data_IF_360400896837
#
_entry.id   IF_360400896837
#
_cell.length_a   1.000
_cell.length_b   1.000
_cell.length_c   1.000
_cell.angle_alpha   90.00
_cell.angle_beta   90.00
_cell.angle_gamma   90.00
#
_symmetry.space_group_name_H-M   'P 1'
#
loop_
_entity.id
_entity.type
_entity.pdbx_description
1 polymer ?
#
# COMPACT_ATOMS: atom_id res chain seq x y z
N UNK A 1 18.09 14.34 30.81
CA UNK A 1 18.40 13.00 31.06
C UNK A 1 19.48 13.51 29.34
N UNK A 2 20.47 12.75 29.93
CA UNK A 2 21.62 12.69 28.32
C UNK A 2 20.54 12.33 27.06
N UNK A 3 20.54 13.29 26.15
CA UNK A 3 19.84 12.27 25.28
C UNK A 3 21.31 11.51 24.21
N UNK A 4 21.54 10.19 24.35
CA UNK A 4 22.55 9.64 23.95
C UNK A 4 22.02 9.90 21.93
N UNK A 5 22.69 10.48 20.92
CA UNK A 5 22.68 10.31 19.68
C UNK A 5 23.13 8.78 19.47
N UNK A 6 22.45 8.30 19.28
CA UNK A 6 22.90 6.53 18.63
C UNK A 6 22.52 6.78 17.61
N UNK A 7 23.65 6.30 16.44
CA UNK A 7 23.13 6.78 14.94
C UNK A 7 22.63 5.21 14.85
N UNK A 8 21.17 5.43 13.91
CA UNK A 8 20.69 4.26 13.30
C UNK A 8 21.61 3.91 12.15
N UNK A 9 21.83 3.06 11.94
CA UNK A 9 22.18 2.47 10.53
C UNK A 9 21.18 1.24 10.37
N UNK A 10 20.28 1.85 9.05
CA UNK A 10 19.22 1.52 8.32
C UNK A 10 20.18 1.18 7.04
N UNK A 11 20.64 0.30 7.04
CA UNK A 11 21.11 -1.13 5.43
C UNK A 11 19.98 -1.46 4.97
N UNK A 12 19.07 -0.36 4.40
CA UNK A 12 18.16 -0.65 2.89
C UNK A 12 18.93 -1.45 2.01
N UNK A 13 18.88 -2.17 1.32
CA UNK A 13 19.06 -2.34 0.36
C UNK A 13 18.71 -1.23 -0.34
N UNK A 14 19.14 0.09 -1.20
CA UNK A 14 18.90 0.79 -1.30
C UNK A 14 18.02 0.73 -2.67
N UNK A 15 16.92 0.25 -2.50
CA UNK A 15 15.67 0.25 -3.67
C UNK A 15 14.36 1.55 -3.23
N UNK A 16 15.37 2.60 -3.16
CA UNK A 16 14.64 4.32 -2.89
C UNK A 16 13.29 4.39 -3.31
N UNK A 17 12.60 4.44 -2.33
CA UNK A 17 11.01 5.16 -2.36
C UNK A 17 10.06 4.80 -3.83
N UNK A 18 10.10 3.89 -4.95
CA UNK A 18 9.70 3.13 -5.35
C UNK A 18 9.75 1.28 -5.41
N UNK A 19 8.75 1.04 -4.75
CA UNK A 19 8.88 -0.49 -4.78
C UNK A 19 9.21 -1.15 -6.21
N UNK A 20 10.83 -1.65 -6.39
CA UNK A 20 10.74 -2.55 -7.32
C UNK A 20 9.77 -3.22 -8.18
N UNK A 21 9.31 -3.19 -8.70
CA UNK A 21 8.27 -4.30 -8.90
C UNK A 21 8.74 -5.11 -10.42
N UNK A 22 9.48 -6.15 -10.25
CA UNK A 22 10.18 -6.75 -11.89
C UNK A 22 9.18 -7.30 -12.32
N UNK A 23 8.53 -6.61 -13.99
CA UNK A 23 7.23 -7.70 -14.84
C UNK A 23 8.04 -9.20 -15.29
N UNK A 24 7.42 -9.76 -15.28
CA UNK A 24 7.64 -11.32 -15.10
C UNK A 24 6.97 -12.06 -16.61
N UNK A 25 5.90 -11.50 -16.66
CA UNK A 25 5.09 -11.84 -18.34
C UNK A 25 4.45 -10.42 -18.56
N UNK A 26 4.59 -10.35 -20.00
CA UNK A 26 3.95 -9.53 -20.29
C UNK A 26 3.64 -9.76 -22.06
N UNK A 27 2.52 -9.90 -22.63
CA UNK A 27 1.82 -10.33 -23.67
C UNK A 27 0.52 -9.86 -23.74
N UNK A 28 0.03 -9.45 -25.46
CA UNK A 28 -0.74 -9.40 -26.10
C UNK A 28 -2.47 -8.19 -24.66
N UNK A 29 -1.30 -7.48 -24.41
CA UNK A 29 -2.54 -6.47 -23.37
C UNK A 29 -2.15 -6.71 -21.58
N UNK A 30 -1.90 -7.97 -21.76
CA UNK A 30 -1.79 -8.39 -20.30
C UNK A 30 0.19 -8.21 -19.82
N UNK A 31 -0.13 -7.62 -18.31
CA UNK A 31 1.28 -8.20 -17.62
C UNK A 31 0.93 -8.44 -16.16
N UNK A 32 1.87 -8.77 -15.71
CA UNK A 32 2.67 -9.42 -14.38
C UNK A 32 3.54 -9.24 -13.92
N UNK A 33 3.80 -8.62 -12.55
CA UNK A 33 4.61 -8.10 -12.00
C UNK A 33 4.67 -8.52 -10.63
N UNK A 34 6.11 -9.13 -10.20
CA UNK A 34 6.39 -9.32 -8.31
C UNK A 34 7.01 -8.15 -8.03
N UNK A 35 6.49 -7.32 -7.21
CA UNK A 35 7.39 -6.54 -6.19
C UNK A 35 7.64 -6.78 -4.81
N UNK A 36 8.01 -5.59 -4.14
CA UNK A 36 8.10 -5.46 -2.86
C UNK A 36 9.94 -4.99 -1.95
N UNK A 37 9.98 -5.22 -1.15
CA UNK A 37 10.85 -5.13 -0.08
C UNK A 37 11.30 -6.05 0.72
N UNK A 38 13.16 -6.62 1.00
CA UNK A 38 12.63 -6.64 2.50
C UNK A 38 14.23 -6.43 2.83
N UNK A 39 13.40 -5.68 4.29
CA UNK A 39 14.31 -4.53 5.12
C UNK A 39 14.45 -4.72 6.22
N UNK A 40 16.07 -4.82 6.97
CA UNK A 40 16.22 -5.30 8.00
C UNK A 40 17.22 -3.41 8.97
N UNK A 41 16.43 -3.45 10.33
CA UNK A 41 17.13 -2.38 11.32
C UNK A 41 17.75 -3.14 12.39
N UNK A 42 18.76 -2.33 12.74
CA UNK A 42 19.59 -2.87 13.75
C UNK A 42 19.49 -1.93 15.00
N UNK A 43 18.85 -1.42 16.20
CA UNK A 43 18.85 -0.20 16.97
C UNK A 43 18.10 -0.56 17.94
N UNK A 44 17.85 0.32 18.79
CA UNK A 44 17.00 0.72 20.01
C UNK A 44 14.95 1.06 19.21
N UNK A 45 14.54 -0.08 19.19
CA UNK A 45 12.86 0.32 18.03
C UNK A 45 12.22 0.35 19.28
N UNK A 46 11.34 0.92 19.39
CA UNK A 46 9.87 0.86 20.73
C UNK A 46 10.33 0.23 21.95
N UNK A 47 12.05 0.16 22.75
CA UNK A 47 12.58 -0.42 23.86
C UNK A 47 13.53 -0.17 23.62
N UNK A 48 14.18 -0.15 25.05
CA UNK A 48 15.28 0.34 25.45
C UNK A 48 16.79 -0.42 25.06
N UNK A 49 16.35 -1.34 24.71
CA UNK A 49 17.84 -2.59 23.95
C UNK A 49 17.66 -2.15 22.17
N UNK A 50 19.09 -2.72 22.32
CA UNK A 50 19.26 -2.87 20.55
C UNK A 50 19.19 -4.05 20.30
N UNK A 51 17.94 -4.45 19.27
CA UNK A 51 17.65 -5.75 18.68
C UNK A 51 18.04 -5.31 17.25
N UNK A 52 17.59 -6.70 15.99
CA UNK A 52 17.66 -7.03 14.99
C UNK A 52 15.75 -6.84 14.57
N UNK A 53 15.46 -5.82 13.72
CA UNK A 53 13.92 -5.35 13.60
C UNK A 53 14.15 -5.83 12.01
N UNK A 54 12.66 -6.02 11.74
CA UNK A 54 12.17 -6.08 10.10
C UNK A 54 12.08 -4.52 10.40
N UNK A 55 11.69 -4.09 8.83
CA UNK A 55 11.32 -2.36 8.73
C UNK A 55 10.27 -2.42 7.90
N UNK A 56 8.69 -2.94 7.80
CA UNK A 56 7.83 -2.97 7.33
C UNK A 56 8.29 -3.63 5.89
N UNK A 57 8.51 -5.10 5.81
CA UNK A 57 9.48 -5.58 4.68
C UNK A 57 7.52 -6.20 3.85
N UNK A 58 7.71 -6.46 2.60
CA UNK A 58 6.42 -6.80 2.00
C UNK A 58 6.58 -7.24 0.74
N UNK A 59 5.56 -8.15 0.13
CA UNK A 59 6.19 -8.86 -1.29
C UNK A 59 4.61 -8.33 -1.64
N UNK A 60 4.50 -8.20 -3.38
CA UNK A 60 3.53 -7.53 -4.42
C UNK A 60 3.56 -8.92 -5.30
N UNK A 61 2.10 -9.16 -5.68
CA UNK A 61 2.06 -9.52 -7.13
C UNK A 61 1.07 -8.34 -7.77
N UNK A 62 0.91 -7.96 -9.50
CA UNK A 62 -0.03 -7.24 -9.72
C UNK A 62 0.20 -7.76 -10.86
N UNK A 63 -1.17 -7.83 -11.21
CA UNK A 63 -2.02 -7.86 -12.57
C UNK A 63 -2.33 -7.31 -13.51
N UNK A 64 -2.03 -6.80 -14.32
CA UNK A 64 -2.93 -5.82 -15.34
C UNK A 64 -3.52 -6.45 -16.35
N UNK A 65 -5.09 -6.57 -17.26
CA UNK A 65 -5.48 -6.55 -19.37
C UNK A 65 -6.24 -5.52 -19.39
N UNK A 66 -5.30 -5.44 -20.47
CA UNK A 66 -6.75 -4.10 -21.13
C UNK A 66 -7.57 -5.61 -22.36
N UNK A 67 -8.64 -5.55 -21.96
CA UNK A 67 -9.99 -6.22 -22.29
C UNK A 67 -10.57 -5.13 -23.79
N UNK A 68 -9.96 -4.55 -24.00
CA UNK A 68 -10.37 -3.43 -25.19
C UNK A 68 -11.33 -2.31 -24.96
N UNK A 69 -12.04 -1.53 -25.55
CA UNK A 69 -12.82 -0.64 -25.52
C UNK A 69 -12.38 0.56 -24.28
N UNK A 70 -11.19 0.71 -24.19
CA UNK A 70 -10.82 1.71 -23.06
C UNK A 70 -10.84 1.07 -21.52
N UNK A 71 -11.16 -0.33 -21.88
CA UNK A 71 -10.80 -0.94 -20.54
C UNK A 71 -9.93 -1.64 -19.97
N UNK A 72 -8.84 -1.34 -18.58
CA UNK A 72 -8.30 -1.94 -18.22
C UNK A 72 -8.73 -2.63 -16.61
N UNK A 73 -8.75 -4.18 -16.64
CA UNK A 73 -8.99 -4.80 -15.52
C UNK A 73 -7.26 -4.83 -14.82
N UNK A 74 -7.22 -5.13 -13.50
CA UNK A 74 -6.41 -5.05 -13.00
C UNK A 74 -6.29 -5.95 -11.58
N UNK A 75 -5.81 -6.68 -10.85
CA UNK A 75 -5.66 -7.33 -9.49
C UNK A 75 -4.42 -6.99 -8.56
N UNK A 76 -4.68 -6.83 -7.23
CA UNK A 76 -3.49 -6.64 -6.39
C UNK A 76 -3.11 -7.46 -5.44
N UNK A 77 -2.47 -8.68 -5.09
CA UNK A 77 -2.14 -8.86 -3.90
C UNK A 77 -0.96 -8.44 -2.79
N UNK A 78 -1.06 -8.00 -1.96
CA UNK A 78 0.13 -8.14 -1.40
C UNK A 78 0.10 -8.01 0.27
N UNK A 79 1.07 -8.52 0.56
CA UNK A 79 1.43 -9.10 1.94
C UNK A 79 2.68 -8.67 2.96
N UNK A 80 2.53 -8.18 3.94
CA UNK A 80 3.71 -8.32 4.72
C UNK A 80 4.10 -8.94 5.50
N UNK A 81 5.17 -9.22 5.59
CA UNK A 81 6.46 -10.55 5.93
C UNK A 81 6.64 -10.59 7.38
N UNK A 82 6.60 -11.10 8.16
CA UNK A 82 7.27 -11.54 9.67
C UNK A 82 8.28 -12.90 9.32
N UNK A 83 9.52 -11.97 8.75
CA UNK A 83 10.41 -13.07 8.59
C UNK A 83 11.57 -13.27 9.72
N UNK A 84 11.62 -12.34 10.44
CA UNK A 84 12.03 -12.78 11.90
C UNK A 84 11.49 -13.92 13.55
N UNK A 85 9.92 -13.72 12.86
CA UNK A 85 9.44 -14.58 14.03
C UNK A 85 8.23 -15.00 13.20
N UNK A 86 8.61 -15.98 13.17
CA UNK A 86 7.43 -17.47 12.69
C UNK A 86 6.03 -17.38 13.25
N UNK A 87 5.47 -17.79 12.32
CA UNK A 87 4.02 -18.08 13.02
C UNK A 87 3.10 -17.85 12.36
N UNK A 88 1.84 -17.56 12.78
CA UNK A 88 0.32 -17.37 11.81
C UNK A 88 0.54 -16.31 11.45
N UNK A 89 1.21 -15.12 12.35
CA UNK A 89 1.22 -13.86 11.14
C UNK A 89 2.68 -13.70 10.23
N UNK A 90 3.34 -14.70 10.11
CA UNK A 90 4.26 -14.82 9.41
C UNK A 90 3.99 -14.08 8.00
N UNK A 91 2.75 -14.40 7.36
CA UNK A 91 2.00 -13.50 6.05
C UNK A 91 1.28 -12.68 6.00
N UNK A 92 0.57 -11.76 6.59
CA UNK A 92 -0.22 -10.61 6.29
C UNK A 92 -0.93 -10.19 5.48
N UNK A 93 -2.53 -10.23 5.23
CA UNK A 93 -2.72 -9.28 3.76
C UNK A 93 -3.05 -7.75 4.56
N UNK A 94 -2.27 -7.17 3.22
CA UNK A 94 -2.20 -5.74 3.53
C UNK A 94 -3.39 -5.31 2.07
N UNK A 95 -3.10 -5.73 1.22
CA UNK A 95 -4.15 -5.18 0.07
C UNK A 95 -4.03 -6.39 -1.13
N UNK A 96 -5.58 -6.62 -1.66
CA UNK A 96 -6.53 -7.48 -2.08
C UNK A 96 -7.65 -6.85 -2.77
N UNK A 97 -7.47 -6.87 -4.04
CA UNK A 97 -8.22 -6.24 -4.48
C UNK A 97 -8.51 -6.30 -6.18
N UNK A 98 -9.72 -6.61 -6.74
CA UNK A 98 -9.74 -6.21 -8.03
C UNK A 98 -10.22 -5.11 -8.60
N UNK A 99 -9.82 -4.50 -9.72
CA UNK A 99 -9.91 -3.03 -10.48
C UNK A 99 -10.61 -3.45 -11.69
N UNK A 100 -11.37 -2.16 -12.12
CA UNK A 100 -11.36 -1.58 -13.66
C UNK A 100 -11.43 -0.30 -13.99
N UNK A 101 -10.50 -0.15 -14.88
CA UNK A 101 -10.30 1.46 -14.85
C UNK A 101 -10.62 1.74 -16.45
N UNK A 102 -11.94 2.28 -16.67
CA UNK A 102 -11.70 3.21 -17.97
C UNK A 102 -11.12 4.85 -18.62
N UNK A 103 -10.40 4.55 -19.72
CA UNK A 103 -9.84 5.90 -19.79
C UNK A 103 -10.70 7.40 -19.46
N UNK A 104 -11.59 7.20 -19.84
CA UNK A 104 -13.16 8.62 -19.55
C UNK A 104 -13.82 8.32 -18.34
N UNK A 105 -14.34 7.08 -17.74
CA UNK A 105 -15.53 7.09 -16.94
C UNK A 105 -14.63 6.51 -15.37
N UNK A 106 -13.64 7.00 -15.23
CA UNK A 106 -12.51 6.70 -14.39
C UNK A 106 -12.48 4.96 -13.48
N UNK A 107 -12.29 4.90 -12.29
CA UNK A 107 -12.01 3.57 -11.79
C UNK A 107 -12.85 3.19 -10.79
N UNK A 108 -13.40 1.76 -10.59
CA UNK A 108 -13.75 0.81 -9.88
C UNK A 108 -12.97 0.24 -9.29
N UNK A 109 -13.06 -0.39 -7.60
CA UNK A 109 -11.87 -0.88 -7.45
C UNK A 109 -12.93 -1.62 -6.08
N UNK A 110 -12.77 -3.34 -6.03
CA UNK A 110 -13.39 -4.23 -5.06
C UNK A 110 -12.37 -5.06 -4.00
N UNK A 111 -12.87 -4.90 -2.91
CA UNK A 111 -11.55 -5.75 -2.35
C UNK A 111 -10.72 -4.88 -0.83
N UNK A 112 -9.69 -5.52 -0.55
CA UNK A 112 -9.04 -4.68 0.76
C UNK A 112 -7.62 -3.57 -0.35
N UNK A 113 -7.97 -2.49 -0.05
CA UNK A 113 -7.71 -1.35 -0.48
C UNK A 113 -7.57 0.09 0.10
N UNK A 114 -6.62 1.07 -0.75
CA UNK A 114 -6.54 2.21 0.29
C UNK A 114 -7.87 3.07 -0.22
N UNK A 115 -8.52 3.05 0.56
CA UNK A 115 -9.62 4.35 0.90
C UNK A 115 -9.24 5.78 0.09
N UNK A 116 -10.42 6.09 -0.45
CA UNK A 116 -10.60 7.25 -0.63
C UNK A 116 -10.31 9.00 0.39
N UNK A 117 -10.06 9.00 1.18
CA UNK A 117 -9.77 9.24 2.32
C UNK A 117 -8.29 9.21 2.49
N UNK A 118 -7.64 8.29 2.00
CA UNK A 118 -5.80 8.34 1.84
C UNK A 118 -5.41 9.14 0.63
N UNK A 119 -6.50 8.96 0.07
CA UNK A 119 -6.35 10.17 -1.18
C UNK A 119 -5.62 11.43 -0.48
N UNK A 120 -6.24 11.81 0.13
CA UNK A 120 -5.93 12.86 0.90
C UNK A 120 -5.22 13.19 2.08
N UNK A 121 -5.26 12.08 3.00
CA UNK A 121 -4.67 12.08 4.09
C UNK A 121 -3.27 11.39 3.93
N UNK A 122 -3.27 10.49 2.83
CA UNK A 122 -1.69 10.05 2.67
C UNK A 122 -0.56 10.90 2.61
N UNK A 123 -0.88 12.28 1.69
CA UNK A 123 0.05 13.10 2.09
C UNK A 123 0.92 13.60 3.09
N UNK A 124 0.12 13.44 4.52
CA UNK A 124 1.11 13.59 5.26
C UNK A 124 1.88 12.49 6.47
N UNK A 125 2.07 10.94 5.45
CA UNK A 125 2.01 9.83 5.66
C UNK A 125 3.64 9.58 4.61
N UNK A 126 4.46 10.34 4.97
CA UNK A 126 5.81 10.13 4.47
C UNK A 126 6.77 9.99 5.57
N UNK A 127 6.78 9.14 5.99
CA UNK A 127 7.65 8.64 7.73
C UNK A 127 9.03 8.08 6.79
N UNK A 128 10.32 8.27 7.59
CA UNK A 128 11.81 7.46 7.33
C UNK A 128 11.90 6.26 8.02
N UNK A 129 11.25 6.67 9.39
CA UNK A 129 11.27 5.16 10.19
C UNK A 129 9.88 5.14 10.67
N UNK A 130 9.00 6.23 10.99
CA UNK A 130 8.21 5.87 12.27
C UNK A 130 6.44 6.37 11.20
N UNK A 131 5.73 5.90 11.47
CA UNK A 131 4.66 5.71 11.03
C UNK A 131 3.61 7.05 11.64
N UNK A 132 2.74 7.91 10.84
CA UNK A 132 1.52 8.47 11.37
C UNK A 132 0.68 7.38 12.39
N UNK A 133 1.11 7.22 13.21
CA UNK A 133 -0.03 6.86 14.48
C UNK A 133 -1.81 7.01 14.18
N UNK A 134 -2.02 7.92 14.16
CA UNK A 134 -3.47 8.71 13.78
C UNK A 134 -3.78 8.42 12.66
N UNK A 135 -3.18 8.16 11.66
CA UNK A 135 -3.85 7.91 10.32
C UNK A 135 -4.21 6.16 10.08
N UNK A 136 -3.34 5.17 11.13
CA UNK A 136 -3.48 4.08 11.06
C UNK A 136 -4.22 3.16 12.09
N UNK A 137 -5.17 4.15 13.10
CA UNK A 137 -5.94 3.93 13.88
C UNK A 137 -7.02 3.39 13.25
N UNK A 138 -7.85 2.17 13.55
CA UNK A 138 -8.66 1.20 13.05
C UNK A 138 -9.48 1.62 11.61
N UNK A 139 -7.97 1.84 11.22
CA UNK A 139 -8.24 1.68 9.77
C UNK A 139 -9.29 1.02 8.40
N UNK A 140 -8.99 -0.19 9.14
CA UNK A 140 -9.25 -0.87 8.14
C UNK A 140 -10.71 -0.79 8.53
N UNK A 141 -11.40 -0.60 9.54
CA UNK A 141 -13.26 -0.83 9.56
C UNK A 141 -13.70 0.24 9.41
N UNK A 142 -12.70 1.74 9.43
CA UNK A 142 -13.59 3.08 9.33
C UNK A 142 -13.10 3.82 8.03
N UNK A 143 -11.75 2.69 7.22
CA UNK A 143 -11.80 3.21 5.51
C UNK A 143 -10.52 4.66 5.77
N UNK A 144 -9.83 5.09 7.08
CA UNK A 144 -9.10 5.96 7.29
C UNK A 144 -7.94 5.54 7.06
N UNK A 145 -7.41 4.81 6.33
CA UNK A 145 -6.25 4.34 5.64
C UNK A 145 -6.55 3.31 4.79
N UNK A 146 -6.50 1.58 4.90
CA UNK A 146 -6.32 0.52 3.99
C UNK A 146 -8.04 0.42 4.60
N UNK A 147 -9.12 0.28 3.59
CA UNK A 147 -10.29 -0.41 4.30
C UNK A 147 -10.30 -1.85 3.52
N UNK A 148 -10.94 -2.78 4.37
CA UNK A 148 -11.72 -3.89 3.64
C UNK A 148 -13.08 -4.17 3.33
N UNK A 149 -13.22 -4.91 2.57
CA UNK A 149 -14.26 -5.05 2.29
C UNK A 149 -15.12 -4.03 2.04
N UNK A 150 -14.64 -3.03 0.45
CA UNK A 150 -14.38 -1.85 0.54
C UNK A 150 -14.75 -2.01 -1.28
N UNK A 151 -15.99 -1.25 -1.78
CA UNK A 151 -16.28 -0.78 -3.09
C UNK A 151 -15.94 1.08 -3.06
N UNK A 152 -15.49 0.86 -4.04
CA UNK A 152 -14.61 2.54 -4.23
C UNK A 152 -14.66 2.80 -5.78
N UNK A 153 -15.00 4.06 -6.43
CA UNK A 153 -15.14 4.40 -7.07
C UNK A 153 -14.04 6.09 -7.20
N UNK A 154 -13.46 6.35 -8.21
CA UNK A 154 -12.16 7.42 -8.20
C UNK A 154 -12.50 8.15 -9.70
N UNK A 155 -12.56 8.97 -10.20
CA UNK A 155 -12.45 9.60 -11.11
C UNK A 155 -11.51 11.27 -11.07
N UNK A 156 -10.57 11.30 -11.86
CA UNK A 156 -10.15 12.84 -11.79
C UNK A 156 -10.53 13.16 -12.95
N UNK A 157 -10.90 14.82 -13.02
CA UNK A 157 -11.45 15.57 -13.88
C UNK A 157 -10.12 16.94 -14.45
N UNK A 158 -9.53 16.99 -15.44
CA UNK A 158 -8.97 17.47 -16.29
C UNK A 158 -9.49 19.12 -16.36
N UNK A 159 -8.97 20.30 -16.63
CA UNK A 159 -9.28 21.53 -16.83
C UNK A 159 -7.81 22.18 -17.10
N UNK A 160 -7.95 22.11 -18.23
CA UNK A 160 -6.89 22.82 -19.42
C UNK A 160 -5.29 22.30 -18.51
N UNK A 161 -4.36 22.88 -18.85
CA UNK A 161 -3.05 22.38 -18.23
C UNK A 161 -2.52 23.03 -16.58
N UNK A 162 -3.27 22.58 -15.79
CA UNK A 162 -2.03 22.40 -14.74
C UNK A 162 -3.57 22.68 -13.42
N UNK A 163 -4.53 22.11 -13.65
CA UNK A 163 -5.67 21.75 -12.76
C UNK A 163 -6.30 20.77 -12.66
N UNK A 164 -6.19 19.89 -11.70
CA UNK A 164 -7.08 18.37 -11.81
C UNK A 164 -8.57 18.44 -10.60
N UNK A 165 -9.25 17.85 -10.86
CA UNK A 165 -10.22 18.05 -9.33
C UNK A 165 -10.18 16.58 -9.51
N UNK A 166 -10.11 15.94 -8.18
CA UNK A 166 -10.32 14.44 -7.95
C UNK A 166 -11.63 14.28 -7.16
N UNK A 167 -12.35 13.01 -7.33
CA UNK A 167 -13.66 12.78 -6.87
C UNK A 167 -13.30 10.99 -6.35
N UNK A 168 -13.21 10.97 -5.23
CA UNK A 168 -13.53 9.77 -4.83
C UNK A 168 -14.75 9.62 -3.37
N UNK A 169 -14.87 8.08 -3.70
CA UNK A 169 -16.41 8.44 -2.90
C UNK A 169 -15.89 5.98 -2.98
N UNK A 170 -16.45 5.91 -1.65
CA UNK A 170 -16.39 4.70 -0.96
C UNK A 170 -17.23 3.92 -0.31
N UNK A 171 -17.79 2.79 -0.66
CA UNK A 171 -19.03 2.04 0.63
C UNK A 171 -18.02 0.79 1.08
N UNK A 172 -17.84 0.77 2.05
CA UNK A 172 -17.67 -0.28 2.69
C UNK A 172 -18.50 -1.38 3.67
N UNK A 173 -18.33 -2.49 2.93
CA UNK A 173 -19.05 -3.56 3.98
C UNK A 173 -19.04 -3.75 5.56
N UNK A 174 -19.85 -3.56 6.39
CA UNK A 174 -19.94 -4.46 7.76
C UNK A 174 -18.57 -5.39 7.60
N UNK A 175 -18.11 -4.68 8.57
CA UNK A 175 -16.53 -5.59 9.32
C UNK A 175 -17.06 -5.95 11.04
N UNK A 176 -16.95 -7.11 11.02
CA UNK A 176 -17.59 -7.52 12.46
C UNK A 176 -15.60 -7.54 13.28
N UNK A 177 -14.58 -7.61 12.61
CA UNK A 177 -13.39 -7.61 13.68
C UNK A 177 -13.06 -6.87 14.36
N UNK A 178 -13.45 -6.31 15.16
CA UNK A 178 -12.90 -5.65 16.52
C UNK A 178 -11.98 -6.27 17.29
#
# INVERSE_FOLDING_TARGET
>A
MKMKTLAVAVAALACGSQAFAAEVYNSDGTSLSIGGHVSVGVGEYFEDEVKVHQVSPRINVAGKKDIGNGVTVDAKGEWALNYLKGGEQSFSTRLGYIGATHEQLGRVVAGTQWAPYYDVAGVADLPIAFANDFLYDNHNNLGTGRAEKMISYRKSFQFGEGFAFNLGLGWQGENDDT
#
